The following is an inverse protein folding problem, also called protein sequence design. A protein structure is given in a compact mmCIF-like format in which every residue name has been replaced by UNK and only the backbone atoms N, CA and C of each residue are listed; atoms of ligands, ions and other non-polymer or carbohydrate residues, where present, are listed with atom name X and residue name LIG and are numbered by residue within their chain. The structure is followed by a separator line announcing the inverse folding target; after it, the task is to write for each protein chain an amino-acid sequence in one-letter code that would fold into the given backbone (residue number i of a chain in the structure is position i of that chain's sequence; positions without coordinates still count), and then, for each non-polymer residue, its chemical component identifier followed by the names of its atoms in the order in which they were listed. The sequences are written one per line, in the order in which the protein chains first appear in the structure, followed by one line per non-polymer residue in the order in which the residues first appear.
data_IF_237085331643
#
_entry.id   IF_237085331643
#
_cell.length_a   1.000
_cell.length_b   1.000
_cell.length_c   1.000
_cell.angle_alpha   90.00
_cell.angle_beta   90.00
_cell.angle_gamma   90.00
#
_symmetry.space_group_name_H-M   'P 1'
#
loop_
_entity.id
_entity.type
_entity.pdbx_description
1 polymer ?
#
# COMPACT_ATOMS: atom_id res chain seq x y z
N UNK A 1 7.08 -1.64 -19.38
CA UNK A 1 5.62 -1.25 -18.78
C UNK A 1 5.95 -0.53 -17.23
N UNK A 2 5.79 0.86 -16.99
CA UNK A 2 5.97 1.55 -15.35
C UNK A 2 5.59 0.93 -13.99
N UNK A 3 4.27 0.03 -14.24
CA UNK A 3 3.91 -0.97 -13.28
C UNK A 3 4.79 -2.24 -12.85
N UNK A 4 5.10 -2.47 -14.30
CA UNK A 4 5.84 -3.94 -13.57
C UNK A 4 7.45 -3.36 -12.92
N UNK A 5 7.40 -2.16 -13.22
CA UNK A 5 8.68 -1.49 -12.04
C UNK A 5 8.59 -1.23 -11.05
N UNK A 6 7.34 -1.59 -10.19
CA UNK A 6 6.95 -0.86 -9.78
C UNK A 6 6.44 0.58 -9.39
N UNK A 7 6.39 1.36 -9.96
CA UNK A 7 5.73 2.97 -10.69
C UNK A 7 4.95 2.81 -10.49
N UNK A 8 4.06 3.08 -9.45
CA UNK A 8 2.57 3.53 -9.06
C UNK A 8 1.84 4.54 -9.43
N UNK A 9 3.40 5.33 -9.82
CA UNK A 9 2.55 6.98 -10.54
C UNK A 9 2.23 7.12 -11.70
N UNK A 10 2.23 6.12 -12.68
CA UNK A 10 1.87 5.63 -13.75
C UNK A 10 -0.33 5.54 -13.57
N UNK A 11 -1.12 5.93 -14.82
CA UNK A 11 -2.04 5.59 -15.04
C UNK A 11 -2.67 5.76 -16.50
N UNK A 12 -4.06 4.50 -16.03
CA UNK A 12 -4.75 4.59 -17.75
C UNK A 12 -5.67 5.85 -17.82
N UNK A 13 -5.55 6.03 -19.28
CA UNK A 13 -6.26 7.29 -19.30
C UNK A 13 -8.01 7.09 -18.95
N UNK A 14 -8.57 8.30 -18.35
CA UNK A 14 -9.66 8.49 -17.76
C UNK A 14 -10.71 8.67 -19.13
N UNK A 15 -10.68 8.59 -19.86
CA UNK A 15 -11.17 9.03 -21.51
C UNK A 15 -11.50 8.39 -22.13
N UNK A 16 -11.08 6.61 -21.38
CA UNK A 16 -11.62 5.72 -22.05
C UNK A 16 -13.35 5.23 -21.96
N UNK A 17 -14.01 4.68 -22.70
CA UNK A 17 -15.83 4.57 -22.71
C UNK A 17 -15.50 2.47 -22.23
N UNK A 18 -16.66 2.52 -22.34
CA UNK A 18 -17.03 0.64 -22.52
C UNK A 18 -16.63 -0.43 -21.54
N UNK A 19 -16.37 -1.38 -22.01
CA UNK A 19 -15.55 -2.19 -20.78
C UNK A 19 -14.03 -1.66 -20.62
N UNK A 20 -13.42 -1.21 -22.00
CA UNK A 20 -11.78 -0.45 -21.40
C UNK A 20 -11.79 0.67 -20.68
N UNK A 21 -12.79 1.47 -20.79
CA UNK A 21 -12.54 2.52 -19.71
C UNK A 21 -12.87 1.83 -17.90
N UNK A 22 -13.67 0.60 -17.78
CA UNK A 22 -14.11 -0.03 -16.24
C UNK A 22 -12.64 -0.61 -15.96
N UNK A 23 -11.89 -1.15 -16.97
CA UNK A 23 -10.68 -1.44 -16.76
C UNK A 23 -9.85 -1.03 -16.41
N UNK A 24 -10.09 -0.09 -16.94
CA UNK A 24 -8.74 1.56 -16.40
C UNK A 24 -9.33 1.77 -15.32
N UNK A 25 -10.45 2.37 -14.99
CA UNK A 25 -10.91 2.25 -13.48
C UNK A 25 -10.67 1.56 -12.24
N UNK A 26 -10.55 0.47 -12.77
CA UNK A 26 -10.24 -0.73 -11.91
C UNK A 26 -8.89 -0.76 -11.78
N UNK A 27 -8.07 -1.11 -12.71
CA UNK A 27 -6.51 -1.26 -13.12
C UNK A 27 -6.14 0.28 -12.16
N UNK A 28 -6.40 1.42 -12.03
CA UNK A 28 -6.04 2.28 -11.65
C UNK A 28 -6.26 3.06 -10.40
N UNK A 29 -7.60 2.32 -9.61
CA UNK A 29 -8.01 1.62 -8.32
C UNK A 29 -6.88 0.72 -7.52
N UNK A 30 -6.18 -0.19 -8.44
CA UNK A 30 -5.55 -1.41 -7.81
C UNK A 30 -4.03 -0.28 -7.60
N UNK A 31 -3.67 0.30 -8.48
CA UNK A 31 -2.26 1.19 -8.71
C UNK A 31 -2.39 2.09 -7.58
N UNK A 32 -3.86 2.90 -7.41
CA UNK A 32 -3.78 3.89 -6.16
C UNK A 32 -3.82 2.91 -4.78
N UNK A 33 -4.00 2.11 -4.82
CA UNK A 33 -3.56 1.13 -3.22
C UNK A 33 -2.25 0.77 -2.97
N UNK A 34 -1.68 0.32 -4.05
CA UNK A 34 -0.26 -0.11 -4.01
C UNK A 34 0.62 1.12 -3.22
N UNK A 35 -0.04 2.15 -3.87
CA UNK A 35 0.53 4.09 -3.98
C UNK A 35 0.65 3.85 -1.98
N UNK A 36 -0.65 3.89 -2.05
CA UNK A 36 -0.71 4.07 -0.27
C UNK A 36 -0.07 2.93 0.33
N UNK A 37 -0.01 1.66 -0.02
CA UNK A 37 0.51 0.75 0.72
C UNK A 37 2.23 1.23 0.96
N UNK A 38 2.59 1.83 0.00
CA UNK A 38 4.13 1.82 -0.19
C UNK A 38 4.15 3.23 0.85
N UNK A 39 3.33 3.87 0.43
CA UNK A 39 3.82 5.32 1.69
C UNK A 39 3.40 5.07 2.96
N UNK A 40 2.46 4.10 3.41
CA UNK A 40 2.12 3.86 4.47
C UNK A 40 3.54 3.03 5.30
N UNK A 41 4.18 2.29 4.34
CA UNK A 41 5.76 1.44 4.63
C UNK A 41 6.72 2.14 5.03
N UNK A 42 6.78 3.05 4.72
CA UNK A 42 7.41 4.42 4.49
C UNK A 42 7.89 5.06 5.78
N UNK A 43 6.04 5.33 6.24
CA UNK A 43 5.93 6.21 7.53
C UNK A 43 6.46 5.19 8.59
N UNK A 44 5.93 3.72 8.36
CA UNK A 44 5.87 2.91 9.73
C UNK A 44 7.80 2.81 9.60
N UNK A 45 8.46 2.96 8.65
CA UNK A 45 10.11 2.51 9.00
C UNK A 45 10.32 3.92 9.78
N UNK A 46 9.76 5.38 9.22
CA UNK A 46 10.20 6.06 9.88
C UNK A 46 9.66 6.52 11.15
N UNK A 47 8.85 5.89 11.71
CA UNK A 47 8.04 6.22 12.87
C UNK A 47 8.81 5.36 14.10
N UNK A 48 8.70 3.88 13.71
CA UNK A 48 9.17 2.48 14.19
C UNK A 48 10.97 2.64 14.20
N UNK A 49 11.11 2.95 13.47
CA UNK A 49 12.58 2.19 12.67
C UNK A 49 13.38 3.61 13.38
N UNK A 50 13.06 5.06 12.64
CA UNK A 50 13.99 5.83 12.82
C UNK A 50 13.97 6.93 14.10
N UNK A 51 12.33 6.94 14.53
CA UNK A 51 12.01 7.26 15.77
C UNK A 51 11.53 7.15 16.56
N UNK A 52 11.41 5.79 16.98
CA UNK A 52 11.47 4.75 18.01
C UNK A 52 10.53 4.74 18.48
N UNK A 53 8.98 5.08 17.79
CA UNK A 53 7.64 5.05 18.68
C UNK A 53 7.06 3.40 18.14
N UNK A 54 7.67 2.94 18.88
CA UNK A 54 7.36 1.28 18.82
C UNK A 54 5.69 0.83 19.14
N UNK A 55 5.20 2.11 19.11
CA UNK A 55 3.62 1.71 19.75
C UNK A 55 3.17 2.17 18.47
N UNK A 56 3.54 2.82 17.53
CA UNK A 56 2.95 3.04 16.25
C UNK A 56 2.80 1.61 15.18
N UNK A 57 1.70 1.80 14.56
CA UNK A 57 1.10 0.17 13.81
C UNK A 57 1.13 0.42 12.60
N UNK A 58 1.39 -0.37 11.36
CA UNK A 58 0.62 0.02 9.99
C UNK A 58 -0.78 -0.02 10.04
N UNK A 59 -1.27 1.10 8.99
CA UNK A 59 -2.91 1.06 8.62
C UNK A 59 -3.20 1.59 7.40
N UNK A 60 -4.08 1.26 6.70
CA UNK A 60 -4.59 1.23 5.20
C UNK A 60 -6.12 1.25 5.49
N UNK A 61 -6.93 2.46 4.94
CA UNK A 61 -8.28 2.23 5.25
C UNK A 61 -8.61 1.48 3.57
N UNK A 62 -9.91 0.89 4.00
CA UNK A 62 -10.70 0.52 2.69
C UNK A 62 -10.41 -0.44 2.00
N UNK A 63 -9.42 -1.35 2.66
CA UNK A 63 -8.61 -2.88 2.10
C UNK A 63 -8.94 -4.24 2.58
N UNK A 64 -8.58 -4.66 2.29
CA UNK A 64 -9.23 -6.49 2.45
C UNK A 64 -8.34 -7.29 1.41
N UNK A 65 -8.37 -8.60 1.93
CA UNK A 65 -7.93 -10.02 1.39
C UNK A 65 -6.11 -9.76 1.36
N UNK A 66 -5.36 -9.44 0.27
CA UNK A 66 -3.84 -9.72 0.56
C UNK A 66 -3.45 -7.94 1.16
N UNK A 67 -4.20 -7.46 0.84
CA UNK A 67 -3.58 -5.75 1.64
C UNK A 67 -3.80 -5.51 2.90
N UNK A 68 -5.08 -6.41 3.41
CA UNK A 68 -5.13 -6.19 4.58
C UNK A 68 -3.93 -7.79 5.61
N UNK A 69 -3.88 -8.85 5.02
CA UNK A 69 -2.86 -9.51 5.30
C UNK A 69 -1.15 -8.56 4.97
N UNK A 70 -1.17 -7.85 4.24
CA UNK A 70 0.41 -7.38 3.95
C UNK A 70 0.36 -6.39 5.59
N UNK A 71 -0.52 -5.34 5.74
CA UNK A 71 -0.43 -4.69 6.64
C UNK A 71 -0.39 -5.52 8.22
N UNK A 72 -1.19 -6.35 8.57
CA UNK A 72 -0.88 -7.15 9.39
C UNK A 72 0.27 -8.08 9.56
N UNK A 73 1.17 -8.50 8.57
CA UNK A 73 2.51 -9.08 8.34
C UNK A 73 3.72 -8.09 9.34
N UNK A 74 3.16 -6.57 8.73
CA UNK A 74 4.40 -5.61 9.51
C UNK A 74 4.11 -5.32 10.77
N UNK A 75 2.53 -5.33 11.70
CA UNK A 75 2.17 -5.00 12.66
C UNK A 75 2.78 -6.40 13.19
N UNK A 76 2.69 -7.33 12.93
CA UNK A 76 3.21 -8.46 14.00
C UNK A 76 5.05 -8.22 13.35
N UNK A 77 5.26 -8.36 12.68
CA UNK A 77 6.71 -7.88 12.95
C UNK A 77 7.37 -6.42 13.67
N UNK A 78 6.25 -5.58 13.65
CA UNK A 78 6.57 -4.47 14.82
C UNK A 78 6.55 -5.19 16.32
N UNK A 79 5.35 -6.31 16.69
CA UNK A 79 4.95 -6.97 17.84
C UNK A 79 6.74 -7.54 18.17
N UNK A 80 6.71 -8.76 17.07
CA UNK A 80 8.45 -8.57 17.33
C UNK A 80 9.09 -8.45 17.80
N UNK A 81 9.62 -7.28 17.37
CA UNK A 81 10.48 -6.92 17.58
C UNK A 81 10.84 -6.01 18.79
N UNK A 82 9.58 -5.58 19.51
CA UNK A 82 9.06 -4.60 20.98
C UNK A 82 8.88 -6.53 21.97
N UNK A 83 8.97 -7.75 21.61
CA UNK A 83 9.36 -8.34 22.65
C UNK A 83 10.42 -9.15 23.03
N UNK A 84 10.83 -9.40 24.49
CA UNK A 84 12.27 -9.77 24.85
C UNK A 84 12.65 -11.24 24.38
#
# INVERSE_FOLDING_TARGET
MAFKRGDFSARLPDDWTGVSGKIADTFNAVIETNERLTQELERIVHEVGKAGRITQRASLNNVSYAWADAIGCVNVLIEDLVRP
#
